data_IF_622874116664
#
_entry.id   IF_622874116664
#
_cell.length_a   1.000
_cell.length_b   1.000
_cell.length_c   1.000
_cell.angle_alpha   90.00
_cell.angle_beta   90.00
_cell.angle_gamma   90.00
#
_symmetry.space_group_name_H-M   'P 1'
#
loop_
_entity.id
_entity.type
_entity.pdbx_description
1 polymer ?
#
# COMPACT_ATOMS: atom_id res chain seq x y z
N UNK A 1 -102.50 14.27 -36.51
CA UNK A 1 -101.33 14.96 -36.80
C UNK A 1 -100.28 15.68 -36.25
N UNK A 2 -100.49 16.73 -35.32
CA UNK A 2 -100.26 17.35 -34.92
C UNK A 2 -99.54 16.97 -33.04
N UNK A 3 -100.26 15.81 -32.59
CA UNK A 3 -99.87 15.11 -31.54
C UNK A 3 -98.33 14.42 -31.96
N UNK A 4 -98.63 13.75 -33.05
CA UNK A 4 -97.08 13.27 -33.51
C UNK A 4 -96.01 13.57 -33.48
N UNK A 5 -95.97 14.98 -34.14
CA UNK A 5 -95.16 16.36 -34.30
C UNK A 5 -94.72 16.80 -33.17
N UNK A 6 -95.44 17.10 -31.92
CA UNK A 6 -95.17 17.27 -30.44
C UNK A 6 -94.18 16.11 -29.65
N UNK A 7 -94.92 14.91 -30.19
CA UNK A 7 -93.83 13.60 -29.27
C UNK A 7 -92.41 13.65 -30.35
N UNK A 8 -92.28 13.94 -31.39
CA UNK A 8 -91.61 13.79 -32.13
C UNK A 8 -90.32 14.72 -31.69
N UNK A 9 -90.66 16.36 -31.35
CA UNK A 9 -89.93 17.46 -31.24
C UNK A 9 -89.48 17.22 -29.52
N UNK A 10 -90.38 16.62 -28.78
CA UNK A 10 -89.79 16.64 -27.13
C UNK A 10 -88.70 15.16 -27.26
N UNK A 11 -88.97 14.39 -28.26
CA UNK A 11 -87.87 13.71 -28.42
C UNK A 11 -86.60 13.71 -28.77
N UNK A 12 -86.31 14.82 -30.01
CA UNK A 12 -85.17 15.70 -30.61
C UNK A 12 -84.67 16.48 -29.33
N UNK A 13 -85.60 17.26 -28.65
CA UNK A 13 -85.23 18.14 -27.31
C UNK A 13 -84.29 16.93 -26.56
N UNK A 14 -84.96 16.00 -25.61
CA UNK A 14 -84.83 15.10 -24.76
C UNK A 14 -83.13 14.18 -25.40
N UNK A 15 -82.92 13.93 -26.53
CA UNK A 15 -81.96 13.94 -26.85
C UNK A 15 -80.76 14.88 -27.38
N UNK A 16 -80.65 15.96 -27.64
CA UNK A 16 -80.42 16.73 -27.60
C UNK A 16 -79.95 17.16 -26.08
N UNK A 17 -80.43 17.22 -25.33
CA UNK A 17 -79.56 17.54 -23.55
C UNK A 17 -78.59 16.90 -23.46
N UNK A 18 -79.55 15.23 -23.51
CA UNK A 18 -78.43 14.00 -23.37
C UNK A 18 -77.23 14.04 -23.92
N UNK A 19 -77.01 14.38 -25.27
CA UNK A 19 -75.75 14.35 -25.81
C UNK A 19 -75.08 15.57 -26.09
N UNK A 20 -75.73 16.76 -25.30
CA UNK A 20 -75.05 17.94 -24.41
C UNK A 20 -74.61 17.45 -22.75
N UNK A 21 -75.06 16.44 -22.25
CA UNK A 21 -74.79 16.36 -21.15
C UNK A 21 -73.07 15.22 -21.57
N UNK A 22 -73.29 14.53 -22.65
CA UNK A 22 -72.08 13.80 -22.94
C UNK A 22 -70.94 14.38 -23.29
N UNK A 23 -71.52 15.48 -24.16
CA UNK A 23 -70.08 16.49 -24.29
C UNK A 23 -69.16 16.94 -22.94
N UNK A 24 -70.37 17.63 -22.30
CA UNK A 24 -69.72 18.28 -21.03
C UNK A 24 -68.37 17.27 -19.60
N UNK A 25 -69.12 15.61 -20.00
CA UNK A 25 -68.27 15.13 -19.22
C UNK A 25 -67.25 14.60 -19.89
N UNK A 26 -67.01 14.25 -21.59
CA UNK A 26 -66.13 13.75 -22.44
C UNK A 26 -64.98 15.29 -22.22
N UNK A 27 -65.84 16.60 -22.18
CA UNK A 27 -64.44 17.53 -21.60
C UNK A 27 -63.77 17.82 -20.78
N UNK A 28 -64.46 16.98 -19.36
CA UNK A 28 -63.86 17.17 -18.27
C UNK A 28 -63.18 16.22 -18.07
N UNK A 29 -63.26 15.09 -18.88
CA UNK A 29 -62.44 14.04 -18.80
C UNK A 29 -61.37 14.31 -20.00
N UNK A 30 -61.46 15.01 -20.82
CA UNK A 30 -60.35 15.98 -21.56
C UNK A 30 -59.41 16.25 -21.01
N UNK A 31 -59.89 17.08 -19.71
CA UNK A 31 -58.80 18.24 -19.57
C UNK A 31 -58.43 17.46 -18.07
N UNK A 32 -58.94 16.71 -17.85
CA UNK A 32 -58.25 15.72 -16.59
C UNK A 32 -56.85 14.65 -17.05
N UNK A 33 -57.39 14.07 -18.41
CA UNK A 33 -56.27 13.78 -19.17
C UNK A 33 -55.33 14.71 -19.48
N UNK A 34 -55.45 15.58 -19.94
CA UNK A 34 -54.64 16.79 -20.27
C UNK A 34 -53.81 17.26 -19.13
N UNK A 35 -54.39 17.21 -18.12
CA UNK A 35 -53.41 17.58 -16.59
C UNK A 35 -52.70 15.90 -16.14
N UNK A 36 -53.28 15.30 -16.26
CA UNK A 36 -52.15 13.49 -16.31
C UNK A 36 -51.25 13.30 -16.83
N UNK A 37 -51.58 13.79 -17.97
CA UNK A 37 -50.18 13.91 -19.15
C UNK A 37 -49.54 15.12 -18.72
N UNK A 38 -49.58 16.40 -18.21
CA UNK A 38 -48.63 17.12 -17.97
C UNK A 38 -47.97 16.37 -16.62
N UNK A 39 -48.17 15.96 -16.01
CA UNK A 39 -47.84 15.61 -14.50
C UNK A 39 -47.11 14.22 -15.31
N UNK A 40 -47.29 13.31 -15.79
CA UNK A 40 -46.30 12.20 -16.40
C UNK A 40 -45.10 12.97 -16.92
N UNK A 41 -45.08 14.15 -18.03
CA UNK A 41 -44.44 14.43 -18.72
C UNK A 41 -43.05 15.24 -17.04
N UNK A 42 -43.64 16.03 -16.34
CA UNK A 42 -42.75 16.05 -15.78
C UNK A 42 -41.89 15.25 -14.54
N UNK A 43 -42.88 14.13 -14.36
CA UNK A 43 -42.36 12.93 -13.90
C UNK A 43 -41.35 12.60 -14.74
N UNK A 44 -41.46 12.29 -15.80
CA UNK A 44 -39.89 11.56 -16.83
C UNK A 44 -38.76 12.42 -16.83
N UNK A 45 -39.15 13.96 -16.91
CA UNK A 45 -37.81 14.97 -16.66
C UNK A 45 -37.43 14.49 -15.05
N UNK A 46 -38.17 14.18 -13.99
CA UNK A 46 -37.36 14.28 -12.63
C UNK A 46 -36.78 13.22 -12.85
N UNK A 47 -37.14 11.67 -13.10
CA UNK A 47 -36.59 10.86 -13.59
C UNK A 47 -34.96 10.53 -14.49
N UNK A 48 -34.92 11.41 -15.55
CA UNK A 48 -33.68 11.94 -16.02
C UNK A 48 -32.87 12.78 -15.53
N UNK A 49 -33.32 13.40 -14.81
CA UNK A 49 -32.25 13.99 -13.65
C UNK A 49 -31.54 13.25 -12.11
N UNK A 50 -32.32 12.74 -12.07
CA UNK A 50 -31.94 11.56 -10.95
C UNK A 50 -31.54 10.19 -11.49
N UNK A 51 -31.64 9.94 -13.08
CA UNK A 51 -30.41 8.99 -13.64
C UNK A 51 -28.79 9.56 -13.89
N UNK A 52 -29.14 10.94 -14.23
CA UNK A 52 -27.80 11.82 -14.22
C UNK A 52 -26.87 11.87 -13.00
N UNK A 53 -27.92 11.82 -12.03
CA UNK A 53 -27.17 12.49 -10.50
C UNK A 53 -26.52 11.12 -10.11
N UNK A 54 -27.40 10.10 -10.52
CA UNK A 54 -26.87 8.59 -9.69
C UNK A 54 -25.66 8.34 -10.63
N UNK A 55 -25.49 8.88 -12.09
CA UNK A 55 -24.28 8.77 -12.72
C UNK A 55 -22.79 9.36 -12.57
N UNK A 56 -23.85 10.37 -12.11
CA UNK A 56 -22.34 11.42 -11.33
C UNK A 56 -22.27 11.16 -10.00
N UNK A 57 -22.65 11.02 -8.83
CA UNK A 57 -22.45 10.30 -7.84
C UNK A 57 -21.57 8.90 -8.04
N UNK A 58 -22.02 8.38 -9.22
CA UNK A 58 -21.34 6.85 -9.18
C UNK A 58 -19.57 7.07 -9.60
N UNK A 59 -19.29 8.15 -10.50
CA UNK A 59 -18.16 8.48 -10.99
C UNK A 59 -17.66 9.23 -9.80
N UNK A 60 -17.97 9.99 -8.82
CA UNK A 60 -17.48 10.75 -7.74
C UNK A 60 -16.88 9.52 -6.61
N UNK A 61 -17.98 8.77 -6.75
CA UNK A 61 -17.60 7.31 -5.68
C UNK A 61 -16.40 6.34 -6.18
N UNK A 62 -16.09 6.10 -7.63
CA UNK A 62 -14.52 5.90 -8.30
C UNK A 62 -13.87 6.39 -7.82
N UNK A 63 -13.79 7.94 -8.26
CA UNK A 63 -12.60 8.66 -8.16
C UNK A 63 -12.13 8.89 -6.52
N UNK A 64 -13.05 8.65 -5.73
CA UNK A 64 -12.77 8.26 -3.80
C UNK A 64 -12.16 7.61 -3.89
N UNK A 65 -13.06 6.31 -4.17
CA UNK A 65 -12.36 5.25 -4.19
C UNK A 65 -10.08 4.92 -4.50
N UNK A 66 -10.34 5.40 -5.82
CA UNK A 66 -8.70 5.43 -6.53
C UNK A 66 -8.10 6.21 -6.07
N UNK A 67 -8.23 7.07 -5.29
CA UNK A 67 -8.07 8.03 -4.26
C UNK A 67 -7.40 7.50 -2.54
N UNK A 68 -8.42 7.18 -2.27
CA UNK A 68 -8.18 6.22 -1.00
C UNK A 68 -6.92 5.00 -1.27
N UNK A 69 -7.13 4.15 -2.42
CA UNK A 69 -6.45 2.80 -2.25
C UNK A 69 -4.70 3.79 -2.97
N UNK A 70 -4.75 5.03 -3.24
CA UNK A 70 -2.92 5.62 -3.49
C UNK A 70 -2.71 5.73 -2.57
N UNK A 71 -3.68 6.24 -1.59
CA UNK A 71 -3.42 6.85 0.00
C UNK A 71 -2.88 5.44 0.45
N UNK A 72 -3.82 4.53 0.48
CA UNK A 72 -3.43 2.86 1.48
C UNK A 72 -1.88 2.89 1.20
N UNK A 73 -1.87 2.48 -0.32
CA UNK A 73 -0.43 1.85 -0.99
C UNK A 73 0.42 3.38 -0.49
N UNK A 74 0.40 4.02 -0.70
CA UNK A 74 1.53 5.45 -0.06
C UNK A 74 1.91 4.57 2.03
N UNK A 75 1.15 4.78 2.67
CA UNK A 75 1.41 4.39 3.60
C UNK A 75 1.76 3.41 3.92
N UNK A 76 1.41 1.56 3.12
CA UNK A 76 1.73 0.36 3.37
C UNK A 76 3.50 1.03 2.84
N UNK A 77 3.83 1.41 1.88
CA UNK A 77 5.19 1.56 1.26
C UNK A 77 5.92 2.67 2.39
N UNK A 78 5.24 3.53 3.35
CA UNK A 78 6.23 3.78 4.30
C UNK A 78 6.26 3.55 6.11
N UNK A 79 5.04 1.78 5.77
CA UNK A 79 5.42 1.04 7.04
C UNK A 79 6.19 0.02 6.82
N UNK A 80 6.55 -0.26 5.61
CA UNK A 80 7.34 -1.52 5.20
C UNK A 80 8.65 -0.69 4.31
N UNK A 81 9.05 -0.36 4.82
CA UNK A 81 10.35 0.60 4.25
C UNK A 81 11.06 -0.61 3.56
N UNK A 82 11.04 -0.33 2.48
CA UNK A 82 12.70 -1.90 2.18
C UNK A 82 13.84 -1.55 2.13
N UNK A 83 14.88 -1.89 3.00
CA UNK A 83 16.01 -1.69 3.52
C UNK A 83 16.89 -2.37 3.05
N UNK A 84 17.86 -1.71 2.46
CA UNK A 84 19.45 -1.98 1.59
C UNK A 84 20.96 -1.68 1.81
N UNK A 85 21.46 -2.45 2.00
CA UNK A 85 23.03 -2.01 2.80
C UNK A 85 23.31 -3.36 3.56
N UNK A 86 22.77 -4.71 4.07
CA UNK A 86 22.72 -5.33 4.08
C UNK A 86 24.58 -5.46 4.69
N UNK A 87 25.13 -5.90 3.44
CA UNK A 87 26.67 -6.34 3.64
C UNK A 87 27.17 -4.97 4.29
N UNK A 88 27.03 -3.78 3.70
CA UNK A 88 28.02 -2.70 4.87
C UNK A 88 27.42 -2.91 6.36
N UNK A 89 26.36 -2.98 6.68
CA UNK A 89 26.25 -2.85 8.26
C UNK A 89 26.52 -4.40 8.49
N UNK A 90 26.70 -5.46 8.40
CA UNK A 90 27.23 -6.34 8.07
C UNK A 90 29.10 -6.45 8.74
N UNK A 91 29.63 -5.59 7.99
CA UNK A 91 31.07 -5.01 7.91
C UNK A 91 31.06 -4.44 8.87
N UNK A 92 30.71 -3.42 9.71
CA UNK A 92 30.62 -2.86 10.55
C UNK A 92 29.82 -3.57 11.95
N UNK A 93 30.17 -4.55 11.96
CA UNK A 93 29.66 -4.99 13.16
C UNK A 93 30.83 -5.95 14.02
N UNK A 94 31.00 -6.48 14.61
CA UNK A 94 31.92 -6.49 15.86
C UNK A 94 32.30 -7.56 15.40
N UNK A 95 32.59 -8.23 15.02
CA UNK A 95 33.48 -9.58 14.27
C UNK A 95 34.12 -9.35 13.40
N UNK A 96 33.71 -8.76 11.70
CA UNK A 96 34.15 -8.32 10.94
C UNK A 96 35.21 -7.11 10.80
N UNK A 97 34.87 -6.27 12.14
CA UNK A 97 35.65 -4.91 12.63
C UNK A 97 36.80 -5.37 13.00
N UNK A 98 36.74 -6.72 14.42
CA UNK A 98 37.50 -7.45 14.77
C UNK A 98 38.62 -7.86 13.73
N UNK A 99 38.33 -8.73 13.38
CA UNK A 99 39.29 -9.50 12.43
C UNK A 99 39.57 -8.30 11.14
N UNK A 100 39.11 -7.61 10.82
CA UNK A 100 39.79 -6.40 10.04
C UNK A 100 41.24 -5.66 10.92
N UNK A 101 41.00 -5.53 11.91
CA UNK A 101 42.19 -5.17 12.75
C UNK A 101 43.35 -5.97 12.91
N UNK A 102 42.53 -7.31 13.42
CA UNK A 102 43.92 -8.32 13.51
C UNK A 102 44.69 -8.20 11.88
N UNK A 103 44.04 -8.23 10.57
CA UNK A 103 45.07 -8.42 9.71
C UNK A 103 45.63 -6.98 9.39
N UNK A 104 45.13 -6.29 9.66
CA UNK A 104 46.44 -4.68 9.66
C UNK A 104 47.21 -4.68 10.14
N UNK A 105 46.73 -5.24 11.65
CA UNK A 105 47.92 -4.99 13.09
C UNK A 105 49.30 -6.59 12.92
N UNK A 106 48.59 -7.46 11.62
CA UNK A 106 49.13 -8.75 11.27
C UNK A 106 50.70 -8.81 10.59
N UNK A 107 50.73 -7.24 9.86
CA UNK A 107 51.63 -6.65 8.81
C UNK A 107 53.17 -6.61 9.78
N UNK A 108 52.99 -6.58 10.82
CA UNK A 108 54.03 -6.10 11.57
C UNK A 108 54.35 -6.69 13.24
N UNK A 109 55.98 -7.11 14.00
CA UNK A 109 55.65 -7.61 15.07
C UNK A 109 55.26 -6.81 16.13
N UNK A 110 55.45 -5.57 15.99
CA UNK A 110 54.88 -4.21 16.78
C UNK A 110 53.19 -4.16 16.70
N UNK A 111 53.06 -4.72 15.62
CA UNK A 111 51.23 -4.54 15.34
C UNK A 111 50.65 -5.61 16.04
N UNK A 112 51.38 -6.94 16.38
CA UNK A 112 50.73 -7.98 16.67
C UNK A 112 51.40 -8.17 17.91
N UNK A 113 52.19 -7.99 18.89
CA UNK A 113 52.62 -7.34 20.17
C UNK A 113 51.50 -6.54 20.95
N UNK A 114 51.34 -5.54 20.32
CA UNK A 114 49.62 -4.27 20.64
C UNK A 114 48.86 -4.55 20.22
N UNK A 115 48.10 -5.80 19.91
CA UNK A 115 47.42 -6.58 19.20
C UNK A 115 45.99 -6.92 20.52
N UNK A 116 45.96 -7.21 21.16
CA UNK A 116 45.61 -7.49 22.51
C UNK A 116 44.56 -6.13 22.94
N UNK A 117 45.28 -5.13 22.88
CA UNK A 117 44.95 -3.74 23.06
C UNK A 117 43.92 -2.77 22.28
N UNK A 118 44.53 -3.10 20.97
CA UNK A 118 43.55 -2.13 20.09
C UNK A 118 42.40 -2.61 19.56
N UNK A 119 42.47 -4.50 19.93
CA UNK A 119 41.08 -5.10 19.58
C UNK A 119 39.82 -4.94 21.15
N UNK A 120 40.37 -4.27 21.86
CA UNK A 120 39.68 -4.14 23.38
C UNK A 120 39.07 -2.40 23.25
N UNK A 121 39.90 -1.64 22.64
CA UNK A 121 39.44 -0.35 22.04
C UNK A 121 38.28 -0.79 21.07
N UNK A 122 39.19 -1.69 20.16
CA UNK A 122 38.10 -1.37 18.69
C UNK A 122 36.35 -2.36 19.50
N UNK A 123 36.35 -3.05 20.12
CA UNK A 123 35.29 -3.73 20.88
C UNK A 123 34.50 -2.79 21.28
N UNK A 124 35.14 -1.58 22.44
CA UNK A 124 34.75 -0.79 23.06
C UNK A 124 34.08 0.37 22.17
N UNK A 125 34.31 0.70 20.87
CA UNK A 125 33.99 2.07 20.48
C UNK A 125 32.83 1.07 19.71
N UNK A 126 32.93 0.03 18.79
CA UNK A 126 31.60 -1.09 18.15
C UNK A 126 30.57 -0.86 19.31
N UNK A 127 30.81 -1.13 20.41
CA UNK A 127 29.59 -1.41 21.86
C UNK A 127 28.82 0.00 21.89
N UNK A 128 29.87 1.32 21.87
CA UNK A 128 29.33 2.26 21.95
C UNK A 128 28.25 2.85 20.68
N UNK A 129 29.16 2.58 19.41
CA UNK A 129 28.33 3.33 18.36
C UNK A 129 26.88 1.92 17.77
N UNK A 130 26.85 1.01 18.48
CA UNK A 130 25.88 0.15 18.45
C UNK A 130 24.61 0.68 19.75
N UNK A 131 24.83 1.27 20.64
CA UNK A 131 23.86 1.57 21.91
C UNK A 131 22.87 2.00 21.62
N UNK A 132 23.26 3.08 20.74
CA UNK A 132 21.87 3.93 20.32
C UNK A 132 21.19 3.97 19.10
N UNK A 133 21.97 2.88 18.01
CA UNK A 133 21.44 2.63 16.81
C UNK A 133 20.07 1.65 17.00
N UNK A 134 18.83 2.45 16.50
CA UNK A 134 17.61 1.10 16.51
C UNK A 134 17.55 0.83 15.09
N UNK A 135 18.20 -0.03 14.39
CA UNK A 135 18.29 -0.62 13.16
C UNK A 135 17.23 -1.78 13.14
N UNK A 136 16.28 -2.00 11.95
CA UNK A 136 15.55 -3.81 11.68
C UNK A 136 16.32 -4.89 11.66
N UNK A 137 16.27 -5.85 11.64
CA UNK A 137 16.60 -6.44 11.56
C UNK A 137 17.34 -7.15 10.83
N UNK A 138 18.58 -7.70 10.53
CA UNK A 138 19.54 -7.72 9.19
C UNK A 138 18.86 -8.24 7.91
N UNK A 139 17.99 -9.29 8.71
CA UNK A 139 17.13 -10.52 7.86
C UNK A 139 16.27 -9.68 7.14
N UNK A 140 15.93 -8.38 7.54
CA UNK A 140 14.96 -8.07 6.79
C UNK A 140 14.95 -7.16 6.01
N UNK A 141 16.73 -7.06 5.66
CA UNK A 141 16.89 -6.35 4.49
C UNK A 141 16.71 -7.23 2.91
N UNK A 142 16.82 -6.22 1.95
CA UNK A 142 16.77 -6.60 0.55
C UNK A 142 17.93 -7.10 -0.04
N UNK A 143 18.93 -7.09 0.31
CA UNK A 143 20.36 -7.11 -0.13
C UNK A 143 20.79 -8.29 1.05
N UNK A 144 19.81 -8.93 1.76
CA UNK A 144 20.91 -9.48 2.70
C UNK A 144 21.18 -11.23 2.09
N UNK A 145 20.94 -11.55 1.07
CA UNK A 145 21.85 -12.55 0.13
C UNK A 145 23.19 -12.16 0.09
N UNK A 146 23.71 -10.90 0.04
CA UNK A 146 24.96 -10.40 0.24
C UNK A 146 25.89 -10.47 1.06
N UNK A 147 25.29 -10.56 2.34
CA UNK A 147 25.84 -10.92 3.83
C UNK A 147 26.78 -12.17 3.72
N UNK A 148 26.21 -13.39 2.99
CA UNK A 148 26.38 -14.74 2.98
C UNK A 148 28.07 -14.38 2.14
N UNK A 149 28.53 -14.06 1.20
CA UNK A 149 29.63 -13.30 0.65
C UNK A 149 30.43 -12.59 1.69
N UNK A 150 29.95 -11.60 2.49
CA UNK A 150 31.08 -11.13 3.49
C UNK A 150 31.22 -11.97 4.64
N UNK A 151 30.35 -12.85 5.05
CA UNK A 151 30.74 -14.75 5.79
C UNK A 151 32.07 -14.91 5.36
N UNK A 152 32.08 -15.07 4.30
CA UNK A 152 33.16 -15.62 3.41
C UNK A 152 34.58 -15.16 3.46
N UNK A 153 34.49 -13.93 3.96
CA UNK A 153 35.49 -12.85 4.30
C UNK A 153 36.63 -13.13 5.48
N UNK A 154 37.94 -13.67 5.18
CA UNK A 154 38.76 -13.47 6.16
C UNK A 154 38.91 -12.95 7.42
N UNK A 155 38.64 -11.38 6.88
CA UNK A 155 37.98 -10.23 8.30
C UNK A 155 36.99 -11.06 9.00
N UNK A 156 36.01 -11.76 8.62
CA UNK A 156 35.10 -12.31 9.43
C UNK A 156 35.00 -12.81 10.35
N UNK A 157 36.34 -14.68 9.30
CA UNK A 157 36.03 -15.34 10.06
C UNK A 157 37.49 -15.58 11.30
N UNK A 158 38.09 -14.25 11.34
CA UNK A 158 38.97 -14.24 12.36
C UNK A 158 38.38 -13.53 13.27
N UNK A 159 38.01 -12.72 12.96
CA UNK A 159 36.79 -12.02 14.11
C UNK A 159 35.72 -12.64 14.91
N UNK A 160 34.90 -13.66 13.94
CA UNK A 160 34.16 -14.31 15.09
C UNK A 160 34.72 -15.82 15.81
N UNK A 161 36.13 -15.93 15.12
CA UNK A 161 36.48 -17.23 16.26
C UNK A 161 37.24 -16.42 17.41
N UNK A 162 37.66 -15.60 16.97
CA UNK A 162 37.69 -14.56 18.63
C UNK A 162 36.73 -13.89 19.41
N UNK A 163 35.25 -13.81 18.80
CA UNK A 163 34.80 -13.37 19.45
C UNK A 163 33.94 -14.74 20.34
N UNK A 164 33.93 -16.21 19.65
CA UNK A 164 33.59 -17.30 20.26
C UNK A 164 34.24 -17.61 21.41
N UNK A 165 35.90 -17.27 21.07
CA UNK A 165 37.01 -17.97 22.24
C UNK A 165 37.21 -16.66 23.19
N UNK A 166 36.79 -15.74 23.02
CA UNK A 166 36.83 -14.44 24.23
C UNK A 166 37.70 -14.54 24.45
N UNK A 167 38.97 -14.43 23.93
CA UNK A 167 40.24 -14.05 24.34
C UNK A 167 41.07 -14.48 23.38
N UNK A 168 41.96 -13.39 22.99
CA UNK A 168 43.13 -13.61 21.81
C UNK A 168 44.26 -14.63 21.79
N UNK A 169 43.93 -15.72 20.75
CA UNK A 169 45.16 -16.93 20.69
C UNK A 169 45.68 -16.54 19.56
N UNK A 170 47.13 -16.49 19.74
CA UNK A 170 48.23 -16.30 18.59
C UNK A 170 48.00 -17.35 17.62
N UNK A 171 47.61 -18.61 17.98
CA UNK A 171 48.12 -20.58 16.71
C UNK A 171 46.43 -20.26 16.87
N UNK A 172 44.82 -19.66 16.98
CA UNK A 172 43.78 -19.76 16.59
C UNK A 172 43.60 -19.28 15.32
N UNK A 173 44.19 -17.38 15.58
CA UNK A 173 44.40 -16.84 14.29
C UNK A 173 45.16 -17.55 13.17
N UNK A 174 46.41 -17.98 13.57
CA UNK A 174 46.98 -18.22 12.52
C UNK A 174 46.92 -19.49 11.89
N UNK A 175 45.98 -20.27 12.71
CA UNK A 175 45.45 -21.54 12.28
C UNK A 175 44.16 -21.41 11.03
N UNK A 176 43.11 -20.03 11.16
CA UNK A 176 42.05 -19.74 10.78
C UNK A 176 42.50 -19.53 9.53
N UNK A 177 43.87 -18.29 9.42
CA UNK A 177 44.18 -17.81 8.23
C UNK A 177 45.31 -18.90 7.10
N UNK A 178 45.09 -20.03 7.79
CA UNK A 178 46.23 -21.01 6.98
C UNK A 178 45.00 -21.82 6.03
N UNK A 179 43.96 -21.84 7.07
CA UNK A 179 42.82 -22.87 6.69
C UNK A 179 42.09 -22.03 5.35
N UNK A 180 42.04 -20.73 5.52
CA UNK A 180 41.81 -19.69 4.76
C UNK A 180 42.25 -19.73 3.15
N UNK A 181 43.75 -19.69 3.49
CA UNK A 181 44.50 -19.82 2.41
C UNK A 181 44.34 -21.01 1.56
N UNK A 182 43.93 -22.04 2.32
CA UNK A 182 43.98 -23.53 1.81
C UNK A 182 42.71 -23.56 0.85
N UNK A 183 41.56 -23.13 1.17
CA UNK A 183 39.93 -23.33 0.89
C UNK A 183 40.05 -22.47 -0.35
N UNK A 184 40.90 -21.52 -0.52
CA UNK A 184 40.71 -20.53 -1.64
C UNK A 184 41.94 -20.41 -3.23
N UNK A 185 42.54 -21.96 -2.54
CA UNK A 185 43.16 -22.29 -3.56
C UNK A 185 42.83 -23.74 -4.91
#
# INVERSE_FOLDING_TARGET
MLEKEVVAKRNVEKKSTDYQQKLSSIEKEKSDLQSKLKDFSNMQSELKQVESENQTLLLQLHRTQEELEKQHNALMALKNPVYFGAAERFKNELPYRLGKKMIEASRSFKGWLTMPWLLKIEAKKVKEEQKNLKLPNIEEYADFSEVEKVKKHLSYQLGAELVKSNIFVPFTVLKTALTFKRNHK
#
